data_IF_382209089715
#
_entry.id   IF_382209089715
#
_cell.length_a   1.000
_cell.length_b   1.000
_cell.length_c   1.000
_cell.angle_alpha   90.00
_cell.angle_beta   90.00
_cell.angle_gamma   90.00
#
_symmetry.space_group_name_H-M   'P 1'
#
loop_
_entity.id
_entity.type
_entity.pdbx_description
1 polymer ?
#
# COMPACT_ATOMS: atom_id res chain seq x y z
N UNK A 1 -24.79 34.74 34.49
CA UNK A 1 -23.62 34.46 34.24
C UNK A 1 -23.12 33.35 33.17
N UNK A 2 -23.36 32.98 31.76
CA UNK A 2 -23.52 32.05 30.96
C UNK A 2 -22.03 31.32 30.53
N UNK A 3 -21.76 30.45 30.94
CA UNK A 3 -20.76 29.29 30.89
C UNK A 3 -19.77 29.47 29.90
N UNK A 4 -18.57 29.66 30.51
CA UNK A 4 -17.31 29.23 29.71
C UNK A 4 -16.95 27.83 29.02
N UNK A 5 -17.83 27.75 27.85
CA UNK A 5 -17.77 26.21 27.17
C UNK A 5 -16.53 26.55 26.38
N UNK A 6 -15.45 25.77 26.97
CA UNK A 6 -14.12 25.38 26.36
C UNK A 6 -14.60 25.34 24.87
N UNK A 7 -13.83 25.73 23.99
CA UNK A 7 -14.01 25.90 22.32
C UNK A 7 -13.56 24.02 22.49
N UNK A 8 -14.49 23.11 21.90
CA UNK A 8 -13.57 21.21 22.11
C UNK A 8 -13.09 21.80 20.72
N UNK A 9 -11.28 21.47 20.83
CA UNK A 9 -10.42 21.31 19.60
C UNK A 9 -10.87 20.61 18.79
N UNK A 10 -11.69 20.74 17.96
CA UNK A 10 -12.24 20.34 16.48
C UNK A 10 -11.05 20.04 16.19
N UNK A 11 -10.17 18.77 16.12
CA UNK A 11 -9.42 18.18 15.75
C UNK A 11 -9.75 18.37 13.87
N UNK A 12 -9.44 19.10 13.73
CA UNK A 12 -9.56 19.11 11.78
C UNK A 12 -9.28 17.75 11.76
N UNK A 13 -9.71 16.92 11.30
CA UNK A 13 -9.86 15.81 10.70
C UNK A 13 -10.06 16.46 9.09
N UNK A 14 -8.27 16.73 9.21
CA UNK A 14 -8.12 17.15 7.20
C UNK A 14 -8.77 15.61 6.64
N UNK A 15 -9.46 15.82 5.17
CA UNK A 15 -9.83 14.80 4.59
C UNK A 15 -8.23 13.75 4.24
N UNK A 16 -9.06 12.21 4.61
CA UNK A 16 -7.88 11.78 3.99
C UNK A 16 -7.77 11.65 2.34
N UNK A 17 -8.01 12.10 1.72
CA UNK A 17 -7.89 12.06 -0.09
C UNK A 17 -7.05 12.85 -1.17
N UNK A 18 -6.10 13.22 0.32
CA UNK A 18 -4.55 13.81 -0.42
C UNK A 18 -3.30 12.85 0.00
N UNK A 19 -3.72 11.87 1.19
CA UNK A 19 -1.98 11.17 1.66
C UNK A 19 -2.00 9.72 0.64
N UNK A 20 -2.77 9.32 -0.26
CA UNK A 20 -2.67 7.83 -0.52
C UNK A 20 -2.21 7.32 -1.68
N UNK A 21 -2.20 8.47 -2.62
CA UNK A 21 -2.02 8.01 -4.63
C UNK A 21 -0.07 7.06 -4.23
N UNK A 22 0.70 7.97 -3.73
CA UNK A 22 2.07 7.46 -3.67
C UNK A 22 2.63 6.40 -2.87
N UNK A 23 2.32 6.51 -1.64
CA UNK A 23 2.25 5.39 -1.03
C UNK A 23 1.62 4.18 -1.66
N UNK A 24 0.91 3.75 -1.99
CA UNK A 24 0.13 2.42 -2.63
C UNK A 24 0.85 2.50 -3.92
N UNK A 25 1.06 3.47 -4.95
CA UNK A 25 2.46 3.45 -5.43
C UNK A 25 3.62 2.67 -5.51
N UNK A 26 4.09 3.26 -4.30
CA UNK A 26 5.39 2.55 -4.00
C UNK A 26 5.31 1.18 -3.69
N UNK A 27 4.29 0.91 -2.53
CA UNK A 27 4.19 -0.17 -2.30
C UNK A 27 4.08 -1.49 -3.49
N UNK A 28 3.28 -0.91 -4.63
CA UNK A 28 3.03 -2.19 -5.34
C UNK A 28 4.18 -1.98 -6.35
N UNK A 29 5.09 -0.93 -6.28
CA UNK A 29 6.58 -0.89 -7.09
C UNK A 29 7.60 -1.74 -6.51
N UNK A 30 7.62 -2.01 -5.04
CA UNK A 30 8.67 -2.59 -4.24
C UNK A 30 8.03 -3.94 -4.23
N UNK A 31 6.56 -4.09 -4.28
CA UNK A 31 6.22 -5.58 -4.48
C UNK A 31 6.41 -6.36 -5.87
N UNK A 32 6.43 -5.44 -6.80
CA UNK A 32 6.70 -6.49 -8.15
C UNK A 32 8.67 -6.33 -8.46
N UNK A 33 9.13 -5.24 -7.44
CA UNK A 33 10.94 -5.53 -7.35
C UNK A 33 11.13 -6.84 -6.89
N UNK A 34 10.62 -7.27 -5.47
CA UNK A 34 10.30 -8.53 -4.56
C UNK A 34 10.33 -10.04 -5.03
N UNK A 35 8.81 -9.83 -6.16
CA UNK A 35 8.49 -10.80 -6.68
C UNK A 35 9.64 -11.28 -8.01
N UNK A 36 9.89 -10.29 -8.38
CA UNK A 36 11.27 -10.53 -9.79
C UNK A 36 12.21 -11.02 -8.90
N UNK A 37 13.02 -10.55 -7.86
CA UNK A 37 13.83 -11.08 -7.31
C UNK A 37 13.62 -12.68 -6.91
N UNK A 38 13.01 -12.96 -7.04
CA UNK A 38 12.33 -14.38 -5.78
C UNK A 38 12.82 -15.70 -7.50
N UNK A 39 13.84 -16.73 -6.26
CA UNK A 39 14.79 -17.71 -7.28
C UNK A 39 13.66 -18.29 -8.33
N UNK A 40 11.75 -18.56 -7.97
CA UNK A 40 10.90 -19.40 -8.75
C UNK A 40 10.14 -18.47 -9.60
N UNK A 41 9.54 -19.21 -10.79
CA UNK A 41 9.36 -18.25 -11.45
C UNK A 41 7.64 -18.80 -11.49
N UNK A 42 7.28 -19.31 -10.80
CA UNK A 42 5.26 -19.54 -10.02
C UNK A 42 5.19 -18.76 -8.91
N UNK A 43 4.29 -17.60 -9.17
CA UNK A 43 3.65 -17.48 -8.59
C UNK A 43 2.87 -18.03 -7.61
N UNK A 44 2.75 -17.87 -6.55
CA UNK A 44 1.69 -18.14 -5.26
C UNK A 44 1.15 -17.49 -4.72
N UNK A 45 -0.04 -17.87 -3.61
CA UNK A 45 -0.33 -16.74 -2.82
C UNK A 45 0.34 -16.01 -1.25
N UNK A 46 1.38 -17.00 -1.14
CA UNK A 46 2.01 -17.06 0.45
C UNK A 46 3.12 -16.26 -0.35
N UNK A 47 3.80 -16.08 -1.40
CA UNK A 47 5.16 -16.00 -2.26
C UNK A 47 4.45 -13.83 -2.57
N UNK A 48 3.41 -13.59 -2.81
CA UNK A 48 2.55 -12.39 -3.23
C UNK A 48 2.59 -11.87 -1.94
N UNK A 49 1.83 -12.79 -0.74
CA UNK A 49 1.77 -11.64 0.62
C UNK A 49 2.68 -11.61 1.46
N UNK A 50 4.00 -12.50 1.02
CA UNK A 50 5.50 -12.11 1.81
C UNK A 50 6.32 -11.05 0.63
N UNK A 51 6.16 -10.88 -0.15
CA UNK A 51 6.43 -9.64 -0.86
C UNK A 51 5.72 -8.46 -0.78
N UNK A 52 3.99 -8.66 -0.68
CA UNK A 52 3.54 -7.24 -0.18
C UNK A 52 3.88 -7.22 0.91
N UNK A 53 4.02 -7.61 2.36
CA UNK A 53 4.47 -7.13 3.78
C UNK A 53 5.50 -7.12 3.44
N UNK A 54 6.64 -7.65 2.98
CA UNK A 54 7.85 -6.99 2.76
C UNK A 54 8.34 -5.91 2.35
N UNK A 55 7.61 -4.96 1.28
CA UNK A 55 7.29 -3.83 0.87
C UNK A 55 6.51 -2.81 1.71
N UNK A 56 5.50 -3.39 2.37
CA UNK A 56 4.97 -2.69 3.60
C UNK A 56 5.58 -1.96 4.94
N UNK A 57 6.67 -3.22 5.49
CA UNK A 57 7.47 -2.58 6.28
C UNK A 57 8.64 -1.81 5.67
N UNK A 58 8.63 -2.24 4.46
CA UNK A 58 9.84 -1.02 3.67
C UNK A 58 9.74 0.49 3.97
N UNK A 59 8.44 0.51 3.18
CA UNK A 59 8.10 1.42 2.66
C UNK A 59 7.17 2.32 3.98
N UNK A 60 6.31 1.65 4.73
CA UNK A 60 5.55 2.51 5.56
C UNK A 60 5.59 2.28 6.96
N UNK A 61 6.37 1.14 7.44
CA UNK A 61 6.89 0.27 8.15
C UNK A 61 7.30 1.50 10.01
N UNK A 62 7.75 2.94 9.22
CA UNK A 62 8.38 3.64 10.07
C UNK A 62 7.32 5.25 10.43
N UNK A 63 6.39 4.73 9.69
CA UNK A 63 5.09 6.03 9.66
C UNK A 63 4.43 5.69 10.70
N UNK A 64 3.77 6.96 11.27
CA UNK A 64 2.60 6.30 12.16
C UNK A 64 1.25 5.31 12.03
N UNK A 65 0.80 4.25 13.02
CA UNK A 65 0.47 3.58 12.76
C UNK A 65 -0.97 4.21 11.66
N UNK A 66 -1.65 4.90 11.57
CA UNK A 66 -2.77 5.31 11.15
C UNK A 66 -2.34 5.24 9.67
N UNK A 67 -1.72 6.05 9.17
CA UNK A 67 -0.63 6.35 8.11
C UNK A 67 -0.52 5.05 7.36
N UNK A 68 0.48 4.04 7.85
CA UNK A 68 0.80 2.42 7.90
C UNK A 68 -0.26 1.75 7.04
N UNK A 69 -1.41 1.83 8.69
CA UNK A 69 -2.52 1.21 7.97
C UNK A 69 -3.37 1.82 6.74
N UNK A 70 -3.43 2.72 6.58
CA UNK A 70 -4.45 3.36 5.30
C UNK A 70 -3.86 2.93 3.71
N UNK A 71 -2.57 3.58 4.09
CA UNK A 71 -1.70 3.21 3.12
C UNK A 71 -1.33 1.81 2.76
N UNK A 72 -1.41 0.57 3.59
CA UNK A 72 -1.61 -0.73 3.46
C UNK A 72 -3.00 -1.32 3.14
N UNK A 73 -3.93 -0.98 3.06
CA UNK A 73 -5.36 -0.98 2.91
C UNK A 73 -5.56 -0.30 1.09
N UNK A 74 -4.87 0.57 0.97
CA UNK A 74 -5.26 1.19 -0.55
C UNK A 74 -4.42 0.72 -1.26
N UNK A 75 -2.87 0.49 -0.77
CA UNK A 75 -2.55 -0.56 -1.26
C UNK A 75 -2.70 -2.28 -1.79
N UNK A 76 -2.94 -2.40 -0.94
CA UNK A 76 -4.30 -3.95 -1.16
C UNK A 76 -4.95 -3.93 -2.08
N UNK A 77 -6.13 -2.76 -1.77
CA UNK A 77 -7.06 -2.92 -2.67
C UNK A 77 -6.67 -3.04 -4.54
N UNK A 78 -5.34 -2.77 -4.64
CA UNK A 78 -4.92 -3.22 -5.99
C UNK A 78 -4.48 -4.53 -6.28
N UNK A 79 -4.42 -4.82 -5.42
CA UNK A 79 -3.86 -6.49 -5.86
C UNK A 79 -4.83 -7.11 -6.39
N UNK A 80 -4.57 -7.05 -7.58
CA UNK A 80 -5.56 -8.51 -8.31
C UNK A 80 -4.96 -9.62 -7.92
N UNK A 81 -6.84 -10.37 -8.25
CA UNK A 81 -6.56 -12.10 -7.87
C UNK A 81 -5.59 -12.59 -8.90
N UNK A 82 -4.73 -13.41 -7.91
CA UNK A 82 -4.06 -14.93 -8.47
C UNK A 82 -4.68 -15.88 -9.85
N UNK A 83 -4.18 -15.68 -10.63
CA UNK A 83 -4.81 -15.84 -12.17
C UNK A 83 -3.98 -17.03 -12.32
N UNK A 84 -3.96 -17.52 -13.75
CA UNK A 84 -2.86 -18.68 -14.00
C UNK A 84 -1.78 -17.79 -14.51
N UNK A 85 -0.60 -17.05 -14.06
CA UNK A 85 0.21 -15.74 -14.47
C UNK A 85 1.33 -16.09 -13.88
N UNK A 86 2.27 -15.81 -14.35
CA UNK A 86 3.97 -15.41 -13.81
C UNK A 86 4.17 -15.19 -13.16
N UNK A 87 5.40 -14.74 -12.41
CA UNK A 87 5.52 -13.57 -11.80
C UNK A 87 5.88 -12.97 -12.15
N UNK A 88 6.85 -12.87 -13.38
CA UNK A 88 7.16 -11.24 -13.74
C UNK A 88 5.75 -10.62 -14.72
N UNK A 89 4.76 -11.31 -15.11
CA UNK A 89 3.34 -10.97 -15.70
C UNK A 89 2.73 -9.75 -14.52
N UNK A 90 2.80 -11.04 -13.21
CA UNK A 90 2.28 -10.06 -12.10
C UNK A 90 2.86 -9.33 -11.66
N UNK A 91 4.56 -9.17 -11.48
CA UNK A 91 5.00 -7.44 -11.45
C UNK A 91 5.18 -6.70 -12.35
N UNK A 92 4.67 -6.98 -13.89
CA UNK A 92 4.90 -5.79 -14.95
C UNK A 92 3.37 -5.17 -14.48
N UNK A 93 2.20 -6.12 -13.86
CA UNK A 93 1.07 -5.30 -14.12
C UNK A 93 0.86 -4.52 -13.07
N UNK A 94 1.86 -5.10 -11.67
CA UNK A 94 1.60 -4.41 -10.19
C UNK A 94 2.74 -3.17 -10.64
N UNK A 95 3.62 -2.94 -11.80
CA UNK A 95 4.44 -1.57 -12.08
C UNK A 95 3.37 -0.66 -12.49
N UNK A 96 2.90 -0.96 -14.00
CA UNK A 96 1.35 -0.55 -14.97
C UNK A 96 0.71 -0.18 -13.44
N UNK A 97 -0.02 -0.33 -12.75
CA UNK A 97 -0.89 -0.23 -11.83
C UNK A 97 -0.33 0.90 -11.03
N UNK A 98 1.15 1.03 -10.27
CA UNK A 98 1.82 1.79 -9.40
C UNK A 98 2.22 2.88 -10.33
N UNK A 99 2.59 2.75 -11.71
CA UNK A 99 2.61 4.06 -12.80
C UNK A 99 0.91 4.91 -12.73
N UNK A 100 0.64 4.57 -13.03
CA UNK A 100 -1.16 4.76 -13.24
C UNK A 100 -1.55 5.31 -11.65
N UNK A 101 -0.72 5.20 -10.51
CA UNK A 101 -1.11 6.20 -9.46
C UNK A 101 -0.58 7.03 -9.13
N UNK A 102 0.88 6.97 -9.50
CA UNK A 102 1.44 8.44 -9.06
C UNK A 102 2.91 8.24 -9.44
#
# INVERSE_FOLDING_TARGET
MPNLTHPALQTAVTPPAALDPPYAAQILTVTAWALELAPTNQLTEAGLDDAFRTAVAGIVGHLPAVVAETATLNARAYLEPLTDITRAEYALRLRSTGRELG
#
